data_IF_779088395946
#
_entry.id   IF_779088395946
#
_cell.length_a   1.000
_cell.length_b   1.000
_cell.length_c   1.000
_cell.angle_alpha   90.00
_cell.angle_beta   90.00
_cell.angle_gamma   90.00
#
_symmetry.space_group_name_H-M   'P 1'
#
loop_
_entity.id
_entity.type
_entity.pdbx_description
1 polymer ?
#
# COMPACT_ATOMS: atom_id res chain seq x y z
N UNK A 1 -59.72 19.32 18.45
CA UNK A 1 -59.35 19.53 19.97
C UNK A 1 -58.69 18.53 20.05
N UNK A 2 -57.54 18.41 20.24
CA UNK A 2 -56.41 17.98 21.35
C UNK A 2 -55.28 18.30 21.19
N UNK A 3 -54.41 19.31 22.31
CA UNK A 3 -53.53 19.52 21.69
C UNK A 3 -52.13 18.88 22.62
N UNK A 4 -51.13 18.71 21.68
CA UNK A 4 -49.92 17.96 22.22
C UNK A 4 -48.39 18.67 21.56
N UNK A 5 -48.62 19.70 21.94
CA UNK A 5 -46.64 20.37 21.95
C UNK A 5 -45.50 19.10 23.11
N UNK A 6 -44.24 19.09 22.07
CA UNK A 6 -43.09 19.02 23.03
C UNK A 6 -42.13 19.56 22.03
N UNK A 7 -41.87 20.43 22.58
CA UNK A 7 -40.15 21.26 22.02
C UNK A 7 -39.14 20.17 22.96
N UNK A 8 -38.05 19.98 22.00
CA UNK A 8 -36.87 18.83 22.35
C UNK A 8 -35.58 19.57 21.89
N UNK A 9 -35.02 20.94 22.28
CA UNK A 9 -34.16 21.68 22.51
C UNK A 9 -32.67 20.83 21.84
N UNK A 10 -31.91 21.81 20.84
CA UNK A 10 -30.82 21.64 19.70
C UNK A 10 -29.63 21.59 21.19
N UNK A 11 -29.09 20.34 20.37
CA UNK A 11 -27.62 20.22 21.02
C UNK A 11 -26.67 20.90 20.24
N UNK A 12 -25.90 22.04 20.40
CA UNK A 12 -24.93 23.18 20.25
C UNK A 12 -23.92 21.98 20.20
N UNK A 13 -22.79 21.73 18.73
CA UNK A 13 -21.88 21.27 18.85
C UNK A 13 -20.81 22.04 19.37
N UNK A 14 -20.43 22.44 20.51
CA UNK A 14 -19.15 23.26 20.77
C UNK A 14 -18.04 23.09 20.16
N UNK A 15 -17.94 23.41 18.86
CA UNK A 15 -16.72 23.25 17.88
C UNK A 15 -15.57 24.06 18.74
N UNK A 16 -14.78 23.76 19.22
CA UNK A 16 -13.43 23.83 20.10
C UNK A 16 -12.17 23.88 19.36
N UNK A 17 -12.41 25.43 18.18
CA UNK A 17 -11.72 25.59 16.98
C UNK A 17 -9.89 25.64 18.01
N UNK A 18 -9.42 24.61 17.90
CA UNK A 18 -8.02 24.48 18.35
C UNK A 18 -7.25 25.70 17.36
N UNK A 19 -7.10 26.93 17.80
CA UNK A 19 -5.90 28.07 17.07
C UNK A 19 -4.86 27.21 17.35
N UNK A 20 -4.39 26.61 16.45
CA UNK A 20 -2.67 26.59 16.14
C UNK A 20 -1.90 28.05 16.08
N UNK A 21 -1.37 28.08 16.84
CA UNK A 21 -0.42 29.32 16.70
C UNK A 21 0.74 29.13 15.67
N UNK A 22 0.35 29.67 14.52
CA UNK A 22 1.84 29.65 13.12
C UNK A 22 2.82 30.57 13.76
N UNK A 23 4.01 29.67 14.58
CA UNK A 23 5.06 29.65 14.41
C UNK A 23 5.84 29.19 12.88
N UNK A 24 5.86 30.15 11.85
CA UNK A 24 6.42 29.76 10.62
C UNK A 24 7.32 28.67 10.42
N UNK A 25 7.10 27.64 10.41
CA UNK A 25 7.99 26.74 9.82
C UNK A 25 6.50 26.29 8.61
N UNK A 26 7.72 26.06 7.31
CA UNK A 26 6.87 25.55 6.55
C UNK A 26 5.92 23.72 6.26
N UNK A 27 5.19 23.68 6.11
CA UNK A 27 5.02 21.81 5.51
C UNK A 27 4.18 20.97 5.90
N UNK A 28 3.02 20.99 6.75
CA UNK A 28 2.11 20.17 6.60
C UNK A 28 1.90 19.37 5.09
N UNK A 29 2.94 18.41 4.80
CA UNK A 29 2.35 17.53 3.71
C UNK A 29 2.69 16.15 4.20
N UNK A 30 2.31 15.23 3.56
CA UNK A 30 2.87 14.20 3.08
C UNK A 30 3.75 14.37 2.12
N UNK A 31 5.46 14.31 2.79
CA UNK A 31 6.51 15.08 2.89
C UNK A 31 7.61 14.31 1.37
N UNK A 32 7.05 14.95 0.18
CA UNK A 32 8.54 14.45 -0.88
C UNK A 32 9.66 15.24 0.19
N UNK A 33 10.32 14.23 -0.66
CA UNK A 33 12.06 14.99 0.09
C UNK A 33 12.34 16.61 -1.21
N UNK A 34 12.17 17.55 -0.23
CA UNK A 34 12.80 18.42 -0.41
C UNK A 34 14.19 18.36 -0.61
N UNK A 35 14.39 18.24 -2.53
CA UNK A 35 15.76 18.00 -2.79
C UNK A 35 16.29 19.70 -3.22
N UNK A 36 17.14 19.97 -1.72
CA UNK A 36 18.11 21.47 -1.96
C UNK A 36 19.61 20.68 -2.90
N UNK A 37 19.80 21.82 -3.60
CA UNK A 37 21.43 21.32 -3.86
C UNK A 37 22.81 21.39 -3.61
N UNK A 38 23.46 20.22 -4.50
CA UNK A 38 24.99 20.04 -3.85
C UNK A 38 25.41 20.99 -3.08
N UNK A 39 25.98 20.47 -1.84
CA UNK A 39 27.46 21.11 -1.33
C UNK A 39 27.81 19.32 -1.06
N UNK A 40 29.04 18.92 -0.64
CA UNK A 40 29.69 17.98 -0.14
C UNK A 40 29.36 17.74 1.07
N UNK A 41 28.33 18.45 2.14
CA UNK A 41 28.20 17.93 3.05
C UNK A 41 27.39 16.78 3.53
N UNK A 42 27.60 15.99 5.07
CA UNK A 42 26.86 15.37 5.46
C UNK A 42 25.75 15.04 4.79
N UNK A 43 25.22 14.36 4.29
CA UNK A 43 23.98 14.16 3.59
C UNK A 43 22.90 13.41 4.90
N UNK A 44 22.07 13.59 5.00
CA UNK A 44 21.20 13.13 6.21
C UNK A 44 20.04 13.63 6.39
N UNK A 45 19.07 12.83 6.11
CA UNK A 45 17.55 13.12 6.07
C UNK A 45 16.79 12.56 7.57
N UNK A 46 15.80 13.16 7.97
CA UNK A 46 14.59 12.33 9.13
C UNK A 46 13.83 11.82 8.39
N UNK A 47 13.46 10.42 8.52
CA UNK A 47 12.36 9.88 8.26
C UNK A 47 11.95 9.39 9.52
N UNK A 48 10.43 9.38 9.22
CA UNK A 48 9.43 9.09 10.26
C UNK A 48 9.17 7.75 10.36
N UNK A 49 9.91 7.05 11.44
CA UNK A 49 10.38 5.61 11.40
C UNK A 49 8.65 4.69 11.90
N UNK A 50 7.81 5.84 12.42
CA UNK A 50 6.68 4.46 13.31
C UNK A 50 5.98 5.44 13.33
N UNK A 51 4.38 4.94 13.32
CA UNK A 51 2.84 5.57 13.33
C UNK A 51 3.18 6.34 14.92
N UNK A 52 3.82 6.38 16.03
CA UNK A 52 4.50 7.87 16.58
C UNK A 52 4.38 8.69 16.25
N UNK A 53 4.60 8.69 15.20
CA UNK A 53 5.91 9.92 14.68
C UNK A 53 7.09 10.04 15.07
N UNK A 54 7.61 8.57 15.41
CA UNK A 54 9.12 8.72 16.19
C UNK A 54 9.96 9.38 14.53
N UNK A 55 11.04 10.06 14.76
CA UNK A 55 12.17 10.74 13.91
C UNK A 55 13.15 9.89 14.02
N UNK A 56 14.07 8.90 13.08
CA UNK A 56 15.27 8.87 12.90
C UNK A 56 16.42 9.95 12.07
N UNK A 57 17.08 10.57 12.54
CA UNK A 57 18.18 10.88 11.66
C UNK A 57 19.00 9.93 10.99
N UNK A 58 18.87 9.62 9.53
CA UNK A 58 19.77 8.77 8.63
C UNK A 58 20.50 9.19 8.27
N UNK A 59 22.22 8.61 8.32
CA UNK A 59 23.33 9.49 7.79
C UNK A 59 23.86 8.40 6.49
N UNK A 60 23.60 7.30 6.01
CA UNK A 60 23.97 6.69 5.15
C UNK A 60 23.18 7.93 3.82
N UNK A 61 24.30 7.92 3.01
CA UNK A 61 24.02 8.60 1.74
C UNK A 61 23.02 8.26 0.87
N UNK A 62 23.31 6.59 0.88
CA UNK A 62 22.32 5.99 -0.33
C UNK A 62 21.11 5.61 -0.06
N UNK A 63 20.72 5.68 1.49
CA UNK A 63 19.63 5.33 2.40
C UNK A 63 18.76 6.91 1.84
N UNK A 64 19.19 7.42 2.06
CA UNK A 64 18.67 9.15 1.76
C UNK A 64 18.33 9.49 0.75
N UNK A 65 19.32 9.50 -0.45
CA UNK A 65 19.45 9.34 -1.95
C UNK A 65 18.27 8.09 -1.92
N UNK A 66 17.87 7.42 -1.52
CA UNK A 66 16.71 6.11 -1.80
C UNK A 66 15.62 7.35 -1.60
N UNK A 67 15.68 7.25 -0.48
CA UNK A 67 14.04 8.23 0.27
C UNK A 67 13.82 9.59 -0.49
N UNK A 68 14.92 10.34 -1.26
CA UNK A 68 14.42 11.33 -1.75
C UNK A 68 13.63 11.14 -2.67
N UNK A 69 13.17 9.74 -3.64
CA UNK A 69 11.78 9.92 -4.27
C UNK A 69 10.61 8.53 -3.09
N UNK A 70 9.86 9.07 -3.07
CA UNK A 70 8.57 8.30 -2.18
C UNK A 70 8.00 7.31 -3.34
N UNK A 71 8.12 7.00 -4.18
CA UNK A 71 7.46 6.20 -5.44
C UNK A 71 8.43 4.95 -5.23
N UNK A 72 9.96 5.10 -4.96
CA UNK A 72 10.79 4.14 -4.99
C UNK A 72 11.18 3.62 -3.34
N UNK A 73 11.26 4.40 -2.69
CA UNK A 73 11.12 3.68 -0.99
C UNK A 73 10.32 4.43 -0.03
N UNK A 74 10.89 3.70 1.36
CA UNK A 74 10.07 4.38 2.50
C UNK A 74 11.33 3.48 3.50
N UNK A 75 10.96 4.23 5.02
CA UNK A 75 11.90 3.77 5.92
C UNK A 75 10.98 2.91 6.87
N UNK A 76 11.04 1.93 7.25
CA UNK A 76 10.17 1.64 8.73
C UNK A 76 11.26 0.82 9.31
N UNK A 77 11.11 1.49 10.92
CA UNK A 77 11.86 0.29 11.95
C UNK A 77 11.58 -1.03 12.04
N UNK A 78 12.32 -1.82 12.47
CA UNK A 78 12.12 -3.22 12.61
C UNK A 78 11.17 -3.15 13.37
N UNK A 79 10.90 -2.69 14.43
CA UNK A 79 9.18 -3.08 15.11
C UNK A 79 8.28 -2.36 14.69
N UNK A 80 8.21 -1.52 14.26
CA UNK A 80 6.96 -1.29 13.21
C UNK A 80 6.36 -1.95 12.48
N UNK A 81 7.63 -2.35 11.61
CA UNK A 81 7.28 -3.84 10.60
C UNK A 81 6.78 -4.95 11.08
N UNK A 82 7.42 -5.33 12.61
CA UNK A 82 6.85 -6.60 12.66
C UNK A 82 5.23 -6.69 13.49
N UNK A 83 5.44 -4.92 14.15
CA UNK A 83 4.06 -4.84 14.64
C UNK A 83 2.62 -4.77 13.48
N UNK A 84 3.01 -3.60 12.44
CA UNK A 84 2.02 -3.37 11.52
C UNK A 84 2.20 -3.94 10.23
N UNK A 85 3.37 -4.09 9.81
CA UNK A 85 3.67 -4.68 8.22
C UNK A 85 4.22 -2.51 7.71
N UNK A 86 4.10 -3.06 6.39
CA UNK A 86 4.36 -1.45 5.60
C UNK A 86 2.65 -1.19 4.92
N UNK A 87 1.98 -1.96 4.85
CA UNK A 87 0.60 -1.68 4.73
C UNK A 87 0.51 -0.25 3.78
N UNK A 88 -0.49 0.51 3.62
CA UNK A 88 -0.66 1.62 3.17
C UNK A 88 0.74 2.64 2.33
N UNK A 89 1.65 2.50 3.07
CA UNK A 89 2.86 2.72 2.84
C UNK A 89 3.42 2.19 1.19
N UNK A 90 3.02 0.85 0.99
CA UNK A 90 3.16 0.07 0.09
C UNK A 90 2.34 0.19 -0.87
N UNK A 91 1.22 0.88 -0.84
CA UNK A 91 -0.47 0.41 -1.89
C UNK A 91 0.70 1.48 -2.77
N UNK A 92 -0.19 1.14 -3.68
CA UNK A 92 0.23 1.94 -5.35
C UNK A 92 2.08 1.70 -5.44
N UNK A 93 2.67 1.00 -5.16
CA UNK A 93 4.07 0.90 -4.99
C UNK A 93 4.08 -0.67 -6.31
N UNK A 94 5.37 -0.65 -7.06
CA UNK A 94 5.66 -1.63 -7.70
C UNK A 94 6.46 -3.10 -6.42
N UNK A 95 5.60 -3.73 -6.26
CA UNK A 95 6.38 -5.07 -5.61
C UNK A 95 7.88 -5.66 -5.55
N UNK A 96 8.16 -5.04 -6.51
CA UNK A 96 9.40 -5.85 -7.62
C UNK A 96 10.26 -4.75 -7.14
N UNK A 97 10.00 -3.59 -7.19
CA UNK A 97 10.81 -2.38 -7.22
C UNK A 97 11.17 -1.48 -5.93
N UNK A 98 10.13 -1.38 -5.25
CA UNK A 98 10.01 -0.34 -4.22
C UNK A 98 10.67 -1.21 -3.18
N UNK A 99 11.40 -0.42 -2.04
CA UNK A 99 12.33 -0.76 -0.93
C UNK A 99 11.83 -0.18 -0.05
N UNK A 100 11.94 -0.94 1.13
CA UNK A 100 11.34 -0.66 2.62
C UNK A 100 12.83 -0.62 3.66
N UNK A 101 13.46 -0.11 3.68
CA UNK A 101 13.97 -0.13 4.39
C UNK A 101 13.84 -0.09 6.25
N UNK A 102 14.63 -0.99 6.72
CA UNK A 102 14.39 -0.65 7.86
C UNK A 102 15.39 -0.60 8.98
N UNK A 103 16.43 -0.92 8.68
CA UNK A 103 17.95 0.49 9.07
C UNK A 103 18.70 0.52 8.15
N UNK A 104 19.77 2.31 8.73
CA UNK A 104 20.26 2.79 8.07
C UNK A 104 21.58 2.28 7.29
N UNK A 105 21.36 1.53 6.30
CA UNK A 105 22.58 0.88 5.58
C UNK A 105 21.88 0.52 4.16
N UNK A 106 22.59 0.48 2.86
CA UNK A 106 21.87 0.36 1.69
C UNK A 106 21.68 -1.07 1.14
N UNK A 107 21.95 -2.36 1.72
CA UNK A 107 21.21 -3.31 1.82
C UNK A 107 20.59 -3.71 3.19
N UNK A 108 19.83 -3.02 3.92
CA UNK A 108 19.22 -3.10 5.01
C UNK A 108 17.58 -3.01 4.46
N UNK A 109 16.94 -3.70 3.44
CA UNK A 109 16.21 -3.30 2.65
C UNK A 109 15.34 -4.60 2.39
N UNK A 110 14.14 -4.73 2.10
CA UNK A 110 13.38 -5.59 1.55
C UNK A 110 12.48 -4.56 0.72
N UNK A 111 11.97 -6.01 -0.42
CA UNK A 111 10.91 -5.60 -1.32
C UNK A 111 9.73 -6.41 -0.56
N UNK A 112 8.35 -5.95 -1.16
CA UNK A 112 7.49 -6.71 -0.57
C UNK A 112 7.09 -8.05 -1.64
N UNK A 113 7.80 -8.22 -2.78
CA UNK A 113 8.17 -9.44 -3.57
C UNK A 113 9.06 -10.31 -2.95
N UNK A 114 9.84 -10.23 -2.12
CA UNK A 114 11.02 -11.00 -1.70
C UNK A 114 10.29 -12.22 -0.36
N UNK A 115 9.41 -11.59 -0.24
CA UNK A 115 8.60 -13.21 1.20
C UNK A 115 7.43 -13.21 0.17
N UNK A 116 6.59 -12.82 -0.89
CA UNK A 116 5.34 -13.13 -1.29
C UNK A 116 5.53 -14.50 -1.52
N UNK A 117 4.22 -14.65 -1.12
CA UNK A 117 3.78 -16.55 -1.39
C UNK A 117 2.27 -15.99 -2.02
N UNK A 118 2.00 -17.26 -2.60
CA UNK A 118 0.37 -17.23 -3.73
C UNK A 118 -0.05 -17.80 -2.02
N UNK A 119 -1.39 -17.46 -2.02
CA UNK A 119 -2.02 -18.20 -0.44
C UNK A 119 -2.88 -19.51 -1.07
N UNK A 120 -2.86 -20.17 0.11
CA UNK A 120 -3.26 -21.59 0.15
C UNK A 120 -4.36 -21.95 1.11
N UNK A 121 -5.33 -22.29 0.97
CA UNK A 121 -6.60 -22.47 2.15
C UNK A 121 -6.36 -23.88 2.59
N UNK A 122 -7.02 -24.46 3.57
CA UNK A 122 -6.94 -25.80 4.38
C UNK A 122 -7.76 -26.40 3.33
N UNK A 123 -8.48 -26.45 2.48
CA UNK A 123 -9.24 -27.14 1.61
C UNK A 123 -8.92 -27.00 0.73
N UNK A 124 -7.23 -26.56 0.19
CA UNK A 124 -6.21 -27.06 -0.58
C UNK A 124 -6.85 -25.84 -2.08
N UNK A 125 -7.78 -25.44 -2.33
CA UNK A 125 -7.43 -23.85 -2.66
C UNK A 125 -6.31 -23.38 -2.71
N UNK A 126 -6.19 -22.89 -3.80
CA UNK A 126 -4.65 -22.43 -4.17
C UNK A 126 -5.04 -20.42 -5.22
N UNK A 127 -4.66 -19.51 -4.62
CA UNK A 127 -5.03 -17.72 -5.24
C UNK A 127 -4.40 -18.09 -6.62
N UNK A 128 -5.12 -19.02 -7.69
CA UNK A 128 -4.91 -18.86 -8.92
C UNK A 128 -5.79 -19.20 -9.63
N UNK A 129 -5.97 -18.85 -10.38
CA UNK A 129 -6.95 -19.18 -11.72
C UNK A 129 -6.76 -19.43 -12.80
N UNK A 130 -6.89 -20.41 -13.70
CA UNK A 130 -6.10 -20.23 -15.07
C UNK A 130 -7.58 -20.67 -15.89
N UNK A 131 -7.58 -20.72 -17.58
CA UNK A 131 -7.80 -21.29 -18.58
C UNK A 131 -6.79 -21.36 -19.70
N UNK A 132 -6.86 -21.81 -20.46
CA UNK A 132 -6.15 -22.45 -21.97
C UNK A 132 -5.58 -21.37 -22.25
N UNK A 133 -5.74 -20.24 -22.19
CA UNK A 133 -5.25 -18.66 -22.80
C UNK A 133 -4.42 -17.95 -21.91
N UNK A 134 -4.50 -18.20 -20.35
CA UNK A 134 -3.58 -17.43 -19.27
C UNK A 134 -4.40 -17.92 -18.06
N UNK A 135 -2.83 -16.98 -17.25
CA UNK A 135 -3.48 -17.53 -15.68
C UNK A 135 -3.09 -16.03 -14.83
N UNK A 136 -4.01 -15.85 -13.63
CA UNK A 136 -3.65 -14.73 -12.92
C UNK A 136 -3.19 -15.75 -11.20
N UNK A 137 -2.90 -15.07 -10.22
CA UNK A 137 -2.49 -15.50 -9.29
C UNK A 137 -2.24 -14.03 -8.22
N UNK A 138 -3.16 -14.13 -6.96
CA UNK A 138 -3.55 -13.20 -6.30
C UNK A 138 -1.80 -13.80 -5.36
N UNK A 139 -0.56 -12.30 -5.56
CA UNK A 139 0.35 -12.58 -4.43
C UNK A 139 0.27 -11.45 -3.26
N UNK A 140 0.61 -12.60 -2.31
CA UNK A 140 0.44 -11.42 -1.52
C UNK A 140 1.79 -11.25 -0.42
N UNK A 141 2.48 -10.25 0.69
CA UNK A 141 3.36 -10.61 1.00
C UNK A 141 3.39 -10.53 2.79
N UNK A 142 3.23 -11.54 3.51
CA UNK A 142 3.13 -11.40 4.48
C UNK A 142 3.45 -10.37 5.63
N UNK A 143 4.86 -9.80 5.18
CA UNK A 143 5.95 -8.90 6.13
C UNK A 143 4.56 -7.64 5.83
N UNK A 144 5.10 -7.12 4.33
CA UNK A 144 4.43 -5.65 3.87
C UNK A 144 2.41 -5.86 4.23
N UNK A 145 1.94 -6.86 4.38
CA UNK A 145 0.57 -7.12 4.65
C UNK A 145 -0.35 -6.30 3.18
N UNK A 146 0.43 -6.77 2.16
CA UNK A 146 0.06 -6.21 0.40
C UNK A 146 -0.25 -7.30 -0.22
N UNK A 147 -0.79 -7.11 -1.38
CA UNK A 147 -1.72 -8.13 -2.39
C UNK A 147 -1.42 -7.61 -3.90
N UNK A 148 -1.13 -8.06 -4.52
CA UNK A 148 -0.96 -7.81 -6.36
C UNK A 148 -1.50 -9.16 -6.61
N UNK A 149 -2.17 -8.10 -7.63
CA UNK A 149 -1.95 -9.89 -8.73
C UNK A 149 -0.79 -9.82 -9.77
N UNK A 150 -0.52 -10.87 -10.14
CA UNK A 150 0.70 -11.71 -11.22
C UNK A 150 -0.32 -12.80 -12.19
N UNK A 151 -0.07 -12.13 -13.24
CA UNK A 151 -0.02 -13.08 -14.53
C UNK A 151 1.29 -14.02 -15.00
N UNK A 152 1.05 -14.99 -15.40
CA UNK A 152 1.69 -15.62 -16.96
C UNK A 152 1.65 -15.88 -18.06
N UNK A 153 -0.06 -15.24 -18.39
CA UNK A 153 -0.47 -14.94 -19.57
C UNK A 153 -0.34 -14.02 -20.09
N UNK A 154 0.15 -14.29 -22.18
CA UNK A 154 0.67 -12.98 -22.78
C UNK A 154 -0.58 -11.99 -22.99
N UNK A 155 -0.53 -11.05 -23.48
CA UNK A 155 -2.00 -10.12 -23.90
C UNK A 155 -2.99 -9.51 -23.06
N UNK A 156 -2.78 -10.25 -21.80
CA UNK A 156 -3.61 -10.01 -21.23
C UNK A 156 -3.88 -8.75 -20.11
N UNK A 157 -5.46 -8.32 -20.33
CA UNK A 157 -5.45 -7.62 -18.82
C UNK A 157 -5.57 -8.09 -17.57
N UNK A 158 -5.21 -7.41 -16.67
CA UNK A 158 -5.39 -8.46 -15.12
C UNK A 158 -5.15 -7.32 -14.17
N UNK A 159 -6.47 -7.24 -13.31
CA UNK A 159 -6.06 -6.59 -12.16
C UNK A 159 -6.13 -6.82 -10.26
N UNK A 160 -5.77 -6.15 -9.18
CA UNK A 160 -5.95 -6.66 -8.57
C UNK A 160 -7.17 -5.76 -7.89
N UNK A 161 -8.25 -6.64 -7.58
CA UNK A 161 -9.25 -5.91 -6.52
C UNK A 161 -9.51 -5.85 -4.90
N UNK A 162 -9.12 -5.07 -4.31
CA UNK A 162 -9.20 -5.21 -3.17
C UNK A 162 -10.37 -4.20 -2.24
N UNK A 163 -11.47 -4.64 -1.05
CA UNK A 163 -12.55 -4.74 -0.82
C UNK A 163 -12.36 -4.31 0.77
N UNK A 164 -13.42 -4.00 1.27
CA UNK A 164 -13.72 -4.07 2.83
C UNK A 164 -14.53 -5.16 3.24
N UNK A 165 -14.18 -5.36 3.99
CA UNK A 165 -14.50 -6.82 4.87
C UNK A 165 -16.39 -6.40 4.30
N UNK A 166 -16.97 -5.72 4.31
CA UNK A 166 -18.30 -5.25 4.56
C UNK A 166 -18.95 -5.58 3.11
N UNK A 167 -17.90 -5.80 1.64
CA UNK A 167 -18.29 -6.35 0.54
C UNK A 167 -17.96 -5.55 -0.77
N UNK A 168 -18.08 -3.92 0.27
CA UNK A 168 -18.14 -2.73 -0.82
C UNK A 168 -16.18 -2.84 -1.85
N UNK A 169 -16.17 -2.56 -2.94
CA UNK A 169 -14.84 -2.11 -3.21
C UNK A 169 -14.05 -1.04 -3.22
N UNK A 170 -13.06 -1.31 -2.49
CA UNK A 170 -12.03 0.11 -1.96
C UNK A 170 -11.45 0.29 -3.28
N UNK A 171 -10.59 -0.36 -3.84
CA UNK A 171 -9.36 -0.26 -4.85
C UNK A 171 -9.28 -1.24 -5.84
N UNK A 172 -9.37 -0.52 -6.80
CA UNK A 172 -8.67 -1.58 -8.25
C UNK A 172 -7.79 -0.81 -9.07
N UNK A 173 -7.26 -2.20 -9.72
CA UNK A 173 -5.46 -1.68 -10.10
C UNK A 173 -5.63 -2.86 -11.32
N UNK A 174 -5.50 -1.91 -12.19
CA UNK A 174 -5.74 -2.77 -13.72
C UNK A 174 -4.42 -2.64 -14.36
N UNK A 175 -3.59 -3.17 -15.27
CA UNK A 175 -2.99 -2.98 -16.01
C UNK A 175 -2.56 -4.18 -17.38
N UNK A 176 -1.95 -4.18 -18.45
CA UNK A 176 -1.97 -5.14 -19.17
C UNK A 176 -0.72 -5.53 -19.67
N UNK A 177 -0.31 -7.26 -20.02
CA UNK A 177 0.81 -7.51 -20.43
C UNK A 177 1.51 -6.59 -21.72
N UNK A 178 2.89 -6.44 -21.54
CA UNK A 178 3.48 -7.43 -20.75
C UNK A 178 4.26 -7.32 -19.16
N UNK A 179 3.31 -6.41 -18.72
CA UNK A 179 3.71 -6.15 -17.22
C UNK A 179 3.07 -7.57 -17.02
N UNK A 180 4.06 -8.28 -15.22
CA UNK A 180 3.59 -9.57 -15.27
C UNK A 180 2.78 -8.95 -14.00
N UNK A 181 3.09 -8.03 -13.19
CA UNK A 181 2.21 -7.80 -12.00
C UNK A 181 1.23 -6.54 -11.58
N UNK A 182 0.62 -6.78 -10.97
CA UNK A 182 -0.02 -5.12 -10.72
C UNK A 182 1.08 -4.52 -9.79
N UNK A 183 0.26 -2.79 -9.46
CA UNK A 183 0.87 -2.63 -8.11
C UNK A 183 0.28 -3.23 -7.00
N UNK A 184 0.58 -2.72 -6.02
CA UNK A 184 0.18 -3.51 -4.79
C UNK A 184 -1.08 -2.53 -4.41
N UNK A 185 -1.99 -3.48 -3.81
CA UNK A 185 -2.74 -2.97 -2.98
C UNK A 185 -2.67 -2.76 -1.33
N UNK A 186 -3.21 -2.11 0.06
CA UNK A 186 -3.30 -2.47 1.03
C UNK A 186 -4.24 -3.63 1.32
N UNK A 187 -3.45 -4.66 2.18
CA UNK A 187 -4.28 -5.96 2.60
C UNK A 187 -4.70 -6.34 4.17
N UNK A 188 -4.64 -4.94 4.92
CA UNK A 188 -4.23 -5.12 6.36
C UNK A 188 -5.71 -4.49 7.15
N UNK A 189 -6.68 -5.70 7.18
CA UNK A 189 -8.28 -5.52 7.39
C UNK A 189 -8.90 -5.18 6.01
N UNK A 190 -8.68 -5.63 5.11
CA UNK A 190 -8.96 -5.92 3.58
C UNK A 190 -8.83 -6.95 3.32
N UNK A 191 -9.99 -7.21 2.15
CA UNK A 191 -9.77 -8.56 1.04
C UNK A 191 -9.22 -8.17 -0.20
N UNK A 192 -7.97 -8.86 -0.74
CA UNK A 192 -7.77 -8.75 -1.87
C UNK A 192 -8.30 -9.98 -3.11
N UNK A 193 -8.64 -9.69 -4.24
CA UNK A 193 -8.33 -10.94 -5.43
C UNK A 193 -7.71 -10.70 -6.99
N UNK A 194 -7.45 -11.39 -7.43
CA UNK A 194 -6.93 -10.99 -8.39
C UNK A 194 -7.46 -11.75 -9.46
N UNK A 195 -7.68 -10.45 -10.90
CA UNK A 195 -8.73 -11.31 -11.67
C UNK A 195 -7.71 -10.66 -13.07
N UNK A 196 -7.90 -11.16 -13.98
CA UNK A 196 -7.75 -11.62 -15.36
C UNK A 196 -8.74 -11.69 -16.33
N UNK A 197 -8.84 -10.75 -17.59
CA UNK A 197 -9.87 -10.82 -18.62
C UNK A 197 -9.17 -12.16 -19.93
N UNK A 198 -9.46 -13.29 -19.94
CA UNK A 198 -8.75 -13.71 -20.98
C UNK A 198 -9.18 -13.48 -22.53
N UNK A 199 -8.29 -13.64 -23.06
CA UNK A 199 -8.25 -13.34 -25.02
C UNK A 199 -9.21 -14.36 -25.19
N UNK A 200 -9.25 -13.98 -26.87
CA UNK A 200 -10.42 -15.06 -27.50
C UNK A 200 -11.51 -14.69 -26.98
N UNK A 201 -12.22 -15.95 -26.99
CA UNK A 201 -13.77 -16.80 -27.04
C UNK A 201 -14.47 -16.38 -25.80
N UNK A 202 -13.20 -16.18 -24.80
CA UNK A 202 -14.18 -16.00 -23.01
C UNK A 202 -14.73 -15.11 -23.01
N UNK A 203 -15.34 -14.08 -22.13
CA UNK A 203 -16.07 -13.21 -22.20
C UNK A 203 -15.84 -13.33 -20.52
N UNK A 204 -15.82 -11.83 -20.17
CA UNK A 204 -15.42 -11.68 -18.59
C UNK A 204 -14.26 -11.58 -17.65
N UNK A 205 -14.62 -11.18 -16.40
CA UNK A 205 -13.14 -11.41 -15.52
C UNK A 205 -13.38 -12.79 -14.59
N UNK A 206 -12.00 -13.23 -15.19
CA UNK A 206 -11.49 -14.48 -14.24
C UNK A 206 -11.34 -14.17 -13.23
N UNK A 207 -11.77 -14.53 -11.74
CA UNK A 207 -10.99 -14.25 -10.72
C UNK A 207 -10.76 -15.41 -9.75
N UNK A 208 -9.15 -15.29 -9.29
CA UNK A 208 -9.75 -15.73 -7.53
C UNK A 208 -10.87 -15.92 -6.51
N UNK A 209 -10.68 -16.58 -5.92
CA UNK A 209 -11.11 -16.18 -4.73
C UNK A 209 -10.62 -14.64 -3.86
N UNK A 210 -11.90 -14.30 -2.86
CA UNK A 210 -10.99 -13.22 -2.16
C UNK A 210 -10.38 -13.59 -0.69
N UNK A 211 -9.19 -13.52 -0.79
CA UNK A 211 -8.27 -13.59 0.46
C UNK A 211 -8.21 -12.49 1.49
#
# INVERSE_FOLDING_TARGET
>A
MNLGSSVGRGLARVLTAAVVLLTSITGVGVGAANAAPSAEGNSSAVAVVDAAGVQRTLRNPDVVSALGDADQAVFVDSSTMATYGCRSLCEGKNPQTFRVFYDDCIDCFYKCADDAITPKLSDGYVYTVSNPVGSVSLRYSPRCRTAWARTTGSDEAFKVVSRYAGGSVRKTIETNSPDVWTLMVDDAGYEAQACFWPNGPYTGWTCTRWY
#
